data_IF_099435202694
#
_entry.id   IF_099435202694
#
_cell.length_a   1.000
_cell.length_b   1.000
_cell.length_c   1.000
_cell.angle_alpha   90.00
_cell.angle_beta   90.00
_cell.angle_gamma   90.00
#
_symmetry.space_group_name_H-M   'P 1'
#
loop_
_entity.id
_entity.type
_entity.pdbx_description
1 polymer ?
#
# COMPACT_ATOMS: atom_id res chain seq x y z
N UNK A 1 -9.79 -41.62 8.98
CA UNK A 1 -9.73 -39.75 8.58
C UNK A 1 -8.93 -39.21 8.93
N UNK A 2 -7.12 -39.25 7.97
CA UNK A 2 -6.00 -39.12 8.53
C UNK A 2 -6.48 -37.08 8.55
N UNK A 3 -6.84 -36.68 9.14
CA UNK A 3 -6.68 -34.84 9.54
C UNK A 3 -5.01 -34.70 9.29
N UNK A 4 -5.03 -34.20 7.81
CA UNK A 4 -4.13 -33.41 7.48
C UNK A 4 -4.44 -32.56 8.00
N UNK A 5 -3.08 -31.93 8.59
CA UNK A 5 -2.98 -30.54 9.21
C UNK A 5 -2.29 -29.31 8.35
N UNK A 6 -3.45 -28.78 7.96
CA UNK A 6 -2.99 -27.65 6.91
C UNK A 6 -2.35 -26.72 7.73
N UNK A 7 -1.32 -26.70 7.42
CA UNK A 7 -0.48 -25.49 8.15
C UNK A 7 -0.87 -24.39 7.94
N UNK A 8 -0.68 -24.03 8.88
CA UNK A 8 -0.83 -22.35 8.64
C UNK A 8 -0.71 -21.59 7.32
N UNK A 9 -1.55 -21.01 6.44
CA UNK A 9 -1.00 -20.56 5.18
C UNK A 9 -0.45 -19.63 5.65
N UNK A 10 1.13 -19.57 4.78
CA UNK A 10 2.35 -18.25 5.05
C UNK A 10 1.80 -16.97 5.17
N UNK A 11 1.70 -16.17 6.00
CA UNK A 11 1.22 -15.20 6.58
C UNK A 11 2.50 -13.56 5.17
N UNK A 12 1.83 -13.79 3.99
CA UNK A 12 1.94 -13.03 2.67
C UNK A 12 1.69 -11.52 3.01
N UNK A 13 1.65 -11.00 3.79
CA UNK A 13 0.59 -9.61 4.68
C UNK A 13 2.04 -9.18 4.77
N UNK A 14 2.89 -9.23 5.23
CA UNK A 14 4.45 -8.09 5.03
C UNK A 14 5.32 -8.21 3.63
N UNK A 15 5.51 -8.85 2.61
CA UNK A 15 6.14 -9.11 1.85
C UNK A 15 5.01 -8.34 0.60
N UNK A 16 3.51 -8.09 0.62
CA UNK A 16 2.79 -7.64 -0.61
C UNK A 16 2.89 -6.32 0.14
N UNK A 17 2.61 -5.83 1.70
CA UNK A 17 2.75 -4.57 1.43
C UNK A 17 3.84 -3.79 1.38
N UNK A 18 5.04 -4.51 1.39
CA UNK A 18 6.30 -3.96 0.56
C UNK A 18 6.42 -3.81 -0.71
N UNK A 19 5.76 -4.72 -1.49
CA UNK A 19 6.04 -4.22 -3.28
C UNK A 19 4.77 -3.11 -3.33
N UNK A 20 3.65 -3.30 -2.39
CA UNK A 20 2.70 -2.11 -2.50
C UNK A 20 3.55 -0.85 -2.31
N UNK A 21 4.53 -0.66 -1.28
CA UNK A 21 5.34 0.50 -0.71
C UNK A 21 5.87 0.46 -1.59
N UNK A 22 6.61 0.03 -2.08
CA UNK A 22 8.08 -0.27 -3.35
C UNK A 22 7.81 0.63 -4.76
N UNK A 23 6.37 0.05 -4.95
CA UNK A 23 5.52 0.75 -6.24
C UNK A 23 4.80 1.85 -6.13
N UNK A 24 4.46 1.84 -5.00
CA UNK A 24 4.17 3.73 -4.24
C UNK A 24 5.22 4.59 -4.64
N UNK A 25 6.55 4.17 -3.86
CA UNK A 25 7.44 4.82 -4.05
C UNK A 25 8.08 5.29 -5.39
N UNK A 26 8.05 4.38 -6.24
CA UNK A 26 8.17 4.52 -8.24
C UNK A 26 7.18 5.29 -8.43
N UNK A 27 6.04 5.58 -7.99
CA UNK A 27 4.64 6.60 -8.95
C UNK A 27 5.05 7.88 -8.62
N UNK A 28 5.46 8.14 -6.65
CA UNK A 28 5.74 9.04 -6.58
C UNK A 28 6.91 9.91 -7.26
N UNK A 29 7.91 9.08 -7.32
CA UNK A 29 9.62 9.54 -8.30
C UNK A 29 9.36 9.77 -9.60
N UNK A 30 7.83 9.23 -10.21
CA UNK A 30 7.67 9.60 -11.46
C UNK A 30 7.10 10.30 -11.75
N UNK A 31 6.07 10.58 -11.28
CA UNK A 31 5.14 12.11 -10.87
C UNK A 31 6.00 13.24 -10.24
N UNK A 32 7.06 12.87 -9.92
CA UNK A 32 8.19 14.02 -8.90
C UNK A 32 8.68 14.20 -10.81
N UNK A 33 9.88 13.05 -11.14
CA UNK A 33 10.73 13.81 -12.35
C UNK A 33 9.63 14.32 -13.95
N UNK A 34 7.93 14.06 -13.76
CA UNK A 34 7.25 14.36 -15.14
C UNK A 34 6.83 16.32 -13.80
N UNK A 35 6.11 16.07 -13.31
CA UNK A 35 5.61 17.65 -12.84
C UNK A 35 6.29 18.16 -11.63
N UNK A 36 7.78 17.86 -10.92
CA UNK A 36 7.85 18.79 -10.46
C UNK A 36 7.61 18.23 -8.87
N UNK A 37 8.16 18.61 -7.77
CA UNK A 37 7.82 18.42 -6.24
C UNK A 37 5.96 18.39 -5.59
N UNK A 38 5.85 19.65 -6.31
CA UNK A 38 4.34 20.15 -5.85
C UNK A 38 3.01 18.73 -6.25
N UNK A 39 3.39 17.98 -7.19
CA UNK A 39 2.07 17.19 -7.74
C UNK A 39 2.89 16.01 -6.81
N UNK A 40 3.89 15.12 -6.30
CA UNK A 40 4.49 14.17 -5.23
C UNK A 40 3.52 14.59 -4.80
N UNK A 41 3.87 15.91 -3.36
CA UNK A 41 3.49 16.43 -2.29
C UNK A 41 1.99 16.32 -2.92
N UNK A 42 1.25 16.61 -3.70
CA UNK A 42 -0.45 16.35 -3.78
C UNK A 42 -1.21 15.12 -3.93
N UNK A 43 0.18 14.37 -4.17
CA UNK A 43 -0.34 12.42 -4.66
C UNK A 43 -0.56 11.82 -3.13
N UNK A 44 0.65 12.58 -2.20
CA UNK A 44 0.78 12.11 -0.79
C UNK A 44 -0.64 12.74 0.36
N UNK A 45 -0.79 13.68 -0.14
CA UNK A 45 -2.19 14.03 0.50
C UNK A 45 -3.23 13.66 0.38
N UNK A 46 -3.50 13.29 -1.00
CA UNK A 46 -4.38 12.47 -1.61
C UNK A 46 -4.56 11.12 -1.14
N UNK A 47 -3.38 10.25 -1.04
CA UNK A 47 -3.27 8.40 -0.22
C UNK A 47 -3.31 9.19 1.04
N UNK A 48 -2.66 9.89 1.92
CA UNK A 48 -2.77 10.11 3.34
C UNK A 48 -4.44 10.48 3.70
N UNK A 49 -4.83 11.18 2.83
CA UNK A 49 -6.56 11.43 2.53
C UNK A 49 -7.77 9.92 2.87
N UNK A 50 -6.89 9.02 1.75
CA UNK A 50 -7.71 8.00 1.23
C UNK A 50 -7.36 6.66 2.02
N UNK A 51 -6.73 6.59 3.54
CA UNK A 51 -6.23 5.76 4.45
C UNK A 51 -6.73 6.33 5.42
N UNK A 52 -7.02 7.41 5.54
CA UNK A 52 -8.04 8.36 6.64
C UNK A 52 -9.38 7.97 6.64
N UNK A 53 -9.85 8.21 5.25
CA UNK A 53 -11.28 7.68 4.70
C UNK A 53 -11.50 6.59 4.98
N UNK A 54 -10.85 5.53 4.50
CA UNK A 54 -10.43 4.05 4.63
C UNK A 54 -10.79 3.43 6.41
N UNK A 55 -9.75 3.94 7.06
CA UNK A 55 -10.03 4.10 8.55
C UNK A 55 -11.16 4.61 9.25
N UNK A 56 -11.74 5.98 8.69
CA UNK A 56 -13.15 6.10 8.90
C UNK A 56 -14.35 5.48 8.84
N UNK A 57 -14.16 4.24 8.37
CA UNK A 57 -15.27 3.01 7.66
C UNK A 57 -15.65 2.70 9.46
N UNK A 58 -16.53 2.85 9.71
CA UNK A 58 -17.43 2.16 10.63
C UNK A 58 -17.06 1.15 10.08
N UNK A 59 -16.47 -0.39 11.24
CA UNK A 59 -16.44 -2.03 11.07
C UNK A 59 -18.08 -2.17 12.05
#
# INVERSE_FOLDING_TARGET
MRGDNIGRAPDYTVPALTMLGVNLMWIFVMIWAIWGFLAALALALALNHGITLLSRRPR
#
